data_IF_695273865503
#
_entry.id   IF_695273865503
#
_cell.length_a   1.000
_cell.length_b   1.000
_cell.length_c   1.000
_cell.angle_alpha   90.00
_cell.angle_beta   90.00
_cell.angle_gamma   90.00
#
_symmetry.space_group_name_H-M   'P 1'
#
loop_
_entity.id
_entity.type
_entity.pdbx_description
1 polymer ?
#
# COMPACT_ATOMS: atom_id res chain seq x y z
N UNK A 1 48.36 -29.16 -36.80
CA UNK A 1 47.84 -28.57 -36.28
C UNK A 1 46.42 -28.07 -36.86
N UNK A 2 45.84 -27.19 -35.52
CA UNK A 2 44.42 -27.17 -34.96
C UNK A 2 43.72 -25.92 -36.07
N UNK A 3 42.92 -26.36 -36.58
CA UNK A 3 41.83 -25.33 -36.81
C UNK A 3 40.09 -26.32 -36.79
N UNK A 4 39.74 -26.33 -35.77
CA UNK A 4 38.16 -25.65 -35.05
C UNK A 4 37.13 -25.39 -36.42
N UNK A 5 36.37 -26.23 -36.30
CA UNK A 5 35.21 -25.93 -37.29
C UNK A 5 33.81 -25.94 -36.15
N UNK A 6 33.93 -24.61 -36.25
CA UNK A 6 32.62 -23.98 -35.38
C UNK A 6 31.38 -24.43 -35.53
N UNK A 7 30.90 -25.34 -35.18
CA UNK A 7 29.47 -25.76 -34.90
C UNK A 7 27.99 -24.58 -34.76
N UNK A 8 27.00 -24.15 -35.87
CA UNK A 8 26.77 -23.83 -35.76
C UNK A 8 25.41 -24.36 -35.97
N UNK A 9 24.99 -24.79 -34.88
CA UNK A 9 23.09 -25.58 -34.72
C UNK A 9 22.36 -24.54 -34.05
N UNK A 10 21.46 -24.26 -35.19
CA UNK A 10 20.40 -23.26 -35.35
C UNK A 10 19.04 -23.65 -34.64
N UNK A 11 19.16 -24.07 -33.07
CA UNK A 11 17.31 -24.52 -32.75
C UNK A 11 16.37 -23.19 -32.74
N UNK A 12 15.52 -23.20 -33.81
CA UNK A 12 14.51 -22.44 -33.45
C UNK A 12 13.43 -22.66 -33.21
N UNK A 13 13.64 -22.69 -31.38
CA UNK A 13 12.32 -23.12 -30.48
C UNK A 13 10.86 -22.08 -30.84
N UNK A 14 9.91 -23.06 -31.31
CA UNK A 14 8.99 -22.18 -31.77
C UNK A 14 8.60 -22.30 -29.88
N UNK A 15 8.13 -21.76 -28.62
CA UNK A 15 7.97 -21.92 -27.57
C UNK A 15 6.57 -20.35 -27.53
N UNK A 16 5.69 -20.54 -27.84
CA UNK A 16 4.33 -19.68 -27.70
C UNK A 16 4.03 -19.95 -26.01
N UNK A 17 4.74 -19.15 -25.51
CA UNK A 17 3.98 -18.44 -23.97
C UNK A 17 2.62 -17.42 -24.27
N UNK A 18 1.82 -18.31 -24.18
CA UNK A 18 0.16 -18.08 -23.93
C UNK A 18 0.21 -17.08 -22.89
N UNK A 19 -0.39 -15.79 -22.15
CA UNK A 19 -0.34 -15.26 -21.12
C UNK A 19 -1.43 -15.54 -20.84
N UNK A 20 -1.62 -16.16 -19.49
CA UNK A 20 -3.45 -15.79 -18.56
C UNK A 20 -3.29 -14.58 -17.92
N UNK A 21 -3.44 -13.53 -18.54
CA UNK A 21 -4.28 -12.53 -17.97
C UNK A 21 -4.71 -13.42 -16.67
N UNK A 22 -4.10 -13.33 -15.20
CA UNK A 22 -4.75 -13.70 -14.38
C UNK A 22 -5.77 -12.19 -13.68
N UNK A 23 -7.03 -12.54 -14.15
CA UNK A 23 -7.70 -11.53 -13.69
C UNK A 23 -7.83 -11.57 -12.44
N UNK A 24 -7.28 -10.61 -11.76
CA UNK A 24 -7.39 -10.74 -10.36
C UNK A 24 -8.51 -10.77 -9.56
N UNK A 25 -9.12 -12.13 -9.43
CA UNK A 25 -10.46 -12.34 -8.73
C UNK A 25 -10.69 -11.46 -7.75
N UNK A 26 -11.99 -10.53 -7.57
CA UNK A 26 -12.18 -9.76 -6.47
C UNK A 26 -12.22 -10.41 -5.44
N UNK A 27 -11.09 -10.05 -4.48
CA UNK A 27 -11.07 -10.90 -2.94
C UNK A 27 -12.37 -10.41 -2.57
N UNK A 28 -13.07 -10.87 -1.93
CA UNK A 28 -14.27 -11.09 -0.76
C UNK A 28 -13.84 -10.67 0.37
N UNK A 29 -14.42 -9.05 0.89
CA UNK A 29 -13.74 -8.77 1.95
C UNK A 29 -14.26 -9.80 3.48
N UNK A 30 -13.05 -10.41 4.03
CA UNK A 30 -12.84 -10.82 5.11
C UNK A 30 -14.04 -10.12 5.85
N UNK A 31 -15.18 -10.47 6.74
CA UNK A 31 -15.91 -9.76 7.65
C UNK A 31 -14.85 -10.11 9.23
N UNK A 32 -14.52 -9.36 9.60
CA UNK A 32 -13.43 -9.12 10.89
C UNK A 32 -14.49 -8.65 12.11
N UNK A 33 -14.92 -9.89 12.98
CA UNK A 33 -15.72 -9.26 14.06
C UNK A 33 -14.95 -8.94 15.36
N UNK A 34 -14.53 -7.39 15.37
CA UNK A 34 -13.75 -6.85 16.32
C UNK A 34 -14.67 -6.67 17.22
N UNK A 35 -16.15 -6.44 17.86
CA UNK A 35 -16.51 -5.74 18.64
C UNK A 35 -16.19 -6.49 19.90
N UNK A 36 -15.80 -5.60 21.23
CA UNK A 36 -15.50 -5.92 23.00
C UNK A 36 -13.76 -6.52 22.49
N UNK A 37 -13.35 -6.40 21.44
CA UNK A 37 -12.04 -7.00 21.09
C UNK A 37 -10.83 -5.77 21.66
N UNK A 38 -9.48 -5.71 21.79
CA UNK A 38 -8.74 -4.46 22.21
C UNK A 38 -8.85 -4.28 20.61
N UNK A 39 -8.85 -2.96 19.97
CA UNK A 39 -8.36 -2.02 18.94
C UNK A 39 -7.21 -2.57 18.76
N UNK A 40 -7.08 -2.75 17.15
CA UNK A 40 -6.07 -2.93 16.49
C UNK A 40 -4.34 -1.88 16.78
N UNK A 41 -3.60 -2.29 16.93
CA UNK A 41 -2.62 -1.04 17.01
C UNK A 41 -2.01 -0.61 15.66
N UNK A 42 -2.10 0.83 15.31
CA UNK A 42 -1.27 1.78 14.65
C UNK A 42 -0.44 2.67 14.80
N UNK A 43 0.23 2.96 13.58
CA UNK A 43 0.61 3.94 13.98
C UNK A 43 0.83 4.94 12.69
N UNK A 44 0.36 6.17 11.94
CA UNK A 44 0.39 6.94 11.20
C UNK A 44 0.36 8.17 11.32
N UNK A 45 0.96 8.75 9.94
CA UNK A 45 1.07 10.20 10.28
C UNK A 45 0.41 11.78 10.53
N UNK A 46 0.41 12.68 11.29
CA UNK A 46 -0.45 13.62 11.15
C UNK A 46 -0.46 14.55 10.24
N UNK A 47 -1.87 14.81 9.89
CA UNK A 47 -2.33 15.77 8.69
C UNK A 47 -2.17 16.89 10.01
N UNK A 48 -1.37 18.21 9.00
CA UNK A 48 -1.72 19.30 9.85
C UNK A 48 -2.32 19.92 8.63
N UNK A 49 -2.95 21.45 8.84
CA UNK A 49 -3.66 22.34 7.78
C UNK A 49 -2.49 23.75 7.92
N UNK A 50 -2.18 24.04 6.86
CA UNK A 50 -1.24 25.26 6.82
C UNK A 50 -2.38 26.27 5.97
N UNK A 51 -1.87 27.70 6.55
CA UNK A 51 -2.78 28.29 5.58
C UNK A 51 -2.00 29.21 4.23
N UNK A 52 -2.26 28.97 3.18
CA UNK A 52 -1.14 29.10 2.47
C UNK A 52 -1.71 30.79 2.12
N UNK A 53 -0.11 31.76 2.66
CA UNK A 53 -0.49 32.93 2.71
C UNK A 53 -0.89 33.64 1.56
N UNK A 54 -0.49 33.06 0.17
CA UNK A 54 -1.28 34.01 -1.15
C UNK A 54 -2.41 33.91 -1.56
N UNK A 55 -2.89 32.05 -1.24
CA UNK A 55 -3.79 31.98 -1.79
C UNK A 55 -5.13 31.81 -0.27
N UNK A 56 -4.83 32.17 0.37
CA UNK A 56 -5.74 32.18 1.60
C UNK A 56 -6.22 30.88 2.13
N UNK A 57 -5.68 29.78 1.20
CA UNK A 57 -6.20 28.27 1.42
C UNK A 57 -5.61 27.84 2.28
N UNK A 58 -6.61 26.83 2.90
CA UNK A 58 -6.14 25.48 4.12
C UNK A 58 -5.53 24.66 2.64
N UNK A 59 -4.35 24.33 3.13
CA UNK A 59 -3.35 23.20 2.52
C UNK A 59 -3.34 21.93 3.51
N UNK A 60 -3.42 21.37 3.42
CA UNK A 60 -3.23 19.46 3.84
C UNK A 60 -2.03 19.32 3.78
N UNK A 61 -0.71 19.16 4.95
CA UNK A 61 0.67 18.48 4.65
C UNK A 61 0.56 17.43 5.80
N UNK A 62 0.96 16.93 5.17
CA UNK A 62 1.50 15.68 6.49
C UNK A 62 2.88 15.85 7.13
N UNK A 63 2.29 16.08 8.27
CA UNK A 63 3.92 16.36 9.63
C UNK A 63 4.54 15.39 9.92
N UNK A 64 5.52 16.01 9.65
CA UNK A 64 7.22 14.23 10.17
C UNK A 64 5.93 13.85 11.50
N UNK A 65 5.70 13.77 12.56
CA UNK A 65 5.02 13.41 13.67
C UNK A 65 4.35 12.66 13.01
N UNK A 66 4.49 11.12 13.75
CA UNK A 66 3.66 10.18 13.85
C UNK A 66 2.50 9.99 14.79
N UNK A 67 1.56 9.49 15.20
CA UNK A 67 0.72 9.51 15.74
C UNK A 67 0.51 7.64 16.55
N UNK A 68 0.13 7.38 17.23
CA UNK A 68 0.18 6.17 17.81
C UNK A 68 -1.28 5.77 18.67
N UNK A 69 -2.33 4.93 17.97
CA UNK A 69 -3.32 4.40 19.00
C UNK A 69 -2.94 4.40 20.49
N UNK A 70 -2.13 3.25 20.72
CA UNK A 70 -1.19 2.56 21.80
C UNK A 70 -1.14 3.82 22.71
N UNK A 71 -0.66 5.47 22.02
CA UNK A 71 -0.40 6.58 23.17
C UNK A 71 -1.54 7.02 23.90
N UNK A 72 -2.58 6.73 23.47
CA UNK A 72 -3.98 6.50 24.13
C UNK A 72 -4.57 6.00 25.05
N UNK A 73 -4.22 5.12 25.66
CA UNK A 73 -4.48 3.70 26.12
C UNK A 73 -4.32 4.39 27.35
N UNK A 74 -5.79 3.85 28.23
CA UNK A 74 -5.52 4.13 29.63
C UNK A 74 -5.53 5.43 29.91
N UNK A 75 -5.34 6.51 28.89
CA UNK A 75 -5.82 7.92 29.12
C UNK A 75 -6.88 8.87 28.49
N UNK A 76 -7.60 8.42 27.72
CA UNK A 76 -9.04 8.95 26.80
C UNK A 76 -9.68 7.58 25.79
N UNK A 77 -11.20 7.80 26.07
CA UNK A 77 -11.83 7.11 25.04
C UNK A 77 -11.33 7.80 23.19
N UNK A 78 -11.28 6.78 22.54
CA UNK A 78 -10.83 7.61 21.64
C UNK A 78 -11.63 6.63 20.01
N UNK A 79 -12.48 7.68 19.61
CA UNK A 79 -13.35 7.71 18.79
C UNK A 79 -12.52 7.80 16.93
N UNK A 80 -12.80 6.69 16.40
CA UNK A 80 -11.98 6.43 15.28
C UNK A 80 -12.80 6.43 14.03
N UNK A 81 -13.26 7.95 13.39
CA UNK A 81 -13.95 7.68 11.50
C UNK A 81 -13.10 7.30 10.28
N UNK A 82 -13.37 6.39 10.00
CA UNK A 82 -12.45 6.19 8.20
C UNK A 82 -13.56 7.19 7.42
N UNK A 83 -12.43 7.97 6.53
CA UNK A 83 -13.79 8.15 5.13
C UNK A 83 -12.95 7.71 4.69
N UNK A 84 -13.46 7.44 3.13
CA UNK A 84 -12.92 7.26 1.72
C UNK A 84 -12.35 8.99 1.47
N UNK A 85 -11.37 8.85 0.86
CA UNK A 85 -10.95 10.15 0.28
C UNK A 85 -10.71 9.60 -1.98
N UNK A 86 -11.62 10.26 -2.60
CA UNK A 86 -11.51 9.95 -3.86
C UNK A 86 -10.78 11.42 -4.72
#
# INVERSE_FOLDING_TARGET
MKRISVFLTLSIAFLALASPAQAQRARRPQQVDLVGKPAPSFTLHRLSFVNDKTTGELKGKVADETVSLAGFKDKQPVCLIFSSYT
#
